data_IF_103816155323
#
_entry.id   IF_103816155323
#
_cell.length_a   1.000
_cell.length_b   1.000
_cell.length_c   1.000
_cell.angle_alpha   90.00
_cell.angle_beta   90.00
_cell.angle_gamma   90.00
#
_symmetry.space_group_name_H-M   'P 1'
#
loop_
_entity.id
_entity.type
_entity.pdbx_description
1 polymer ?
#
# COMPACT_ATOMS: atom_id res chain seq x y z
N UNK A 1 -38.90 15.92 5.50
CA UNK A 1 -37.54 14.68 6.00
C UNK A 1 -36.79 14.90 5.12
N UNK A 2 -35.64 15.08 5.84
CA UNK A 2 -34.42 15.18 5.34
C UNK A 2 -33.83 14.35 4.29
N UNK A 3 -33.36 14.50 3.70
CA UNK A 3 -32.59 13.67 2.53
C UNK A 3 -31.32 13.47 3.13
N UNK A 4 -30.80 12.57 3.82
CA UNK A 4 -29.45 12.64 4.48
C UNK A 4 -28.43 12.04 3.51
N UNK A 5 -27.97 13.21 3.06
CA UNK A 5 -27.05 12.58 1.97
C UNK A 5 -25.91 11.81 2.27
N UNK A 6 -25.88 10.82 2.20
CA UNK A 6 -25.21 9.66 2.20
C UNK A 6 -23.67 10.50 1.78
N UNK A 7 -22.75 10.11 2.31
CA UNK A 7 -21.26 10.76 2.22
C UNK A 7 -20.83 9.45 1.28
N UNK A 8 -20.40 10.02 -0.06
CA UNK A 8 -19.85 9.25 -1.10
C UNK A 8 -18.97 8.50 -0.99
N UNK A 9 -18.20 7.13 -1.48
CA UNK A 9 -17.35 7.17 -1.14
C UNK A 9 -15.92 7.67 -1.91
N UNK A 10 -14.93 7.33 -1.73
CA UNK A 10 -13.53 8.30 -1.88
C UNK A 10 -13.38 7.57 -3.54
N UNK A 11 -13.91 6.92 -4.35
CA UNK A 11 -14.23 5.71 -5.83
C UNK A 11 -14.38 7.03 -6.51
N UNK A 12 -16.09 7.35 -6.41
CA UNK A 12 -16.89 8.26 -6.15
C UNK A 12 -16.62 9.78 -7.01
N UNK A 13 -16.10 9.92 -5.87
CA UNK A 13 -15.44 11.90 -5.52
C UNK A 13 -14.34 11.27 -6.87
N UNK A 14 -13.22 10.28 -6.67
CA UNK A 14 -12.13 10.03 -7.61
C UNK A 14 -12.14 10.28 -8.98
N UNK A 15 -14.01 9.54 -9.59
CA UNK A 15 -14.57 9.72 -10.58
C UNK A 15 -14.95 10.68 -11.22
N UNK A 16 -15.17 11.74 -10.28
CA UNK A 16 -15.54 12.90 -10.29
C UNK A 16 -14.52 13.85 -10.90
N UNK A 17 -13.25 13.67 -10.91
CA UNK A 17 -11.97 13.74 -11.02
C UNK A 17 -12.17 15.06 -9.40
N UNK A 18 -11.93 14.68 -8.28
CA UNK A 18 -11.69 15.21 -6.94
C UNK A 18 -11.62 14.38 -5.87
N UNK A 19 -10.34 13.68 -6.41
CA UNK A 19 -9.79 13.09 -5.11
C UNK A 19 -9.73 13.88 -4.05
N UNK A 20 -10.15 13.07 -3.10
CA UNK A 20 -10.09 13.80 -2.03
C UNK A 20 -8.50 13.86 -1.28
N UNK A 21 -8.06 14.92 -0.34
CA UNK A 21 -6.44 14.69 -0.13
C UNK A 21 -7.02 14.00 1.26
N UNK A 22 -6.03 14.12 1.70
CA UNK A 22 -5.79 13.84 3.73
C UNK A 22 -6.18 15.01 4.03
N UNK A 23 -7.47 14.47 5.68
CA UNK A 23 -6.99 15.42 6.64
C UNK A 23 -5.56 16.22 6.79
N UNK A 24 -5.53 17.47 7.70
CA UNK A 24 -3.91 17.75 8.29
C UNK A 24 -3.35 16.96 9.01
N UNK A 25 -4.87 16.07 9.84
CA UNK A 25 -4.54 15.31 11.02
C UNK A 25 -3.38 14.23 10.48
N UNK A 26 -4.20 13.90 9.88
CA UNK A 26 -3.99 12.39 8.89
C UNK A 26 -2.43 12.07 8.14
N UNK A 27 -1.48 13.47 7.97
CA UNK A 27 -0.71 13.92 7.17
C UNK A 27 0.15 13.71 8.33
N UNK A 28 -0.15 13.93 9.69
CA UNK A 28 1.00 13.43 10.86
C UNK A 28 0.86 12.19 11.45
N UNK A 29 0.38 11.48 10.60
CA UNK A 29 0.25 9.94 10.97
C UNK A 29 1.98 9.57 10.31
N UNK A 30 2.97 8.88 11.28
CA UNK A 30 3.94 7.98 11.07
C UNK A 30 4.10 7.09 11.18
N UNK A 31 4.17 5.93 10.25
CA UNK A 31 3.39 4.40 10.24
C UNK A 31 4.74 3.74 9.48
N UNK A 32 5.14 2.64 10.58
CA UNK A 32 6.09 1.01 10.43
C UNK A 32 5.02 0.39 10.40
N UNK A 33 5.68 -0.74 9.43
CA UNK A 33 5.07 -2.43 9.59
C UNK A 33 5.90 -2.84 10.59
N UNK A 34 6.03 -3.21 11.56
CA UNK A 34 7.30 -3.48 12.26
C UNK A 34 6.95 -4.01 13.73
N UNK A 35 6.06 -4.62 14.20
CA UNK A 35 5.29 -5.46 15.11
C UNK A 35 3.89 -5.24 15.00
N UNK A 36 2.87 -4.76 16.09
CA UNK A 36 1.83 -4.36 16.11
C UNK A 36 1.37 -3.30 16.20
N UNK A 37 0.30 -2.39 15.80
CA UNK A 37 -0.10 -1.42 15.47
C UNK A 37 -0.20 -0.49 16.66
N UNK A 38 -0.11 -0.63 17.87
CA UNK A 38 0.37 0.11 19.08
C UNK A 38 1.46 0.66 19.12
N UNK A 39 2.48 0.06 18.79
CA UNK A 39 3.61 0.09 18.48
C UNK A 39 4.40 0.58 17.12
N UNK A 40 3.63 0.39 16.10
CA UNK A 40 4.07 0.93 15.03
C UNK A 40 3.36 2.31 14.55
N UNK A 41 3.13 2.87 15.13
CA UNK A 41 2.54 4.54 14.76
C UNK A 41 2.47 5.30 15.59
N UNK A 42 3.07 6.92 15.19
CA UNK A 42 3.80 7.63 15.93
C UNK A 42 2.64 9.18 14.98
N UNK A 43 2.57 10.21 15.77
CA UNK A 43 2.03 11.20 15.81
C UNK A 43 3.06 12.36 15.60
N UNK A 44 3.37 13.28 14.47
CA UNK A 44 4.33 14.31 14.47
C UNK A 44 3.52 15.35 14.88
N UNK A 45 3.92 15.97 15.80
CA UNK A 45 4.04 17.24 16.81
C UNK A 45 5.35 18.16 16.86
N UNK A 46 5.11 19.34 16.41
CA UNK A 46 6.38 20.34 16.25
C UNK A 46 7.59 20.13 16.49
N UNK A 47 7.97 18.70 15.39
CA UNK A 47 9.26 18.53 15.27
C UNK A 47 9.64 17.20 16.50
N UNK A 48 8.34 16.35 16.98
CA UNK A 48 8.38 15.53 17.70
C UNK A 48 7.69 14.17 17.51
N UNK A 49 7.94 13.39 17.79
CA UNK A 49 6.97 11.78 16.97
C UNK A 49 6.24 11.56 19.07
N UNK A 50 4.88 11.66 18.45
CA UNK A 50 4.23 11.31 19.67
C UNK A 50 3.87 9.65 19.72
N UNK A 51 3.73 8.62 20.62
CA UNK A 51 3.53 7.53 20.31
C UNK A 51 1.66 7.31 19.98
N UNK A 52 1.11 7.10 18.84
CA UNK A 52 -0.37 6.84 18.75
C UNK A 52 -1.43 6.04 19.90
N UNK A 53 -0.66 5.28 20.31
CA UNK A 53 -1.18 4.29 21.63
C UNK A 53 -0.91 5.20 22.71
N UNK A 54 -1.80 5.52 23.57
CA UNK A 54 -1.07 6.80 24.88
C UNK A 54 -0.90 5.23 26.37
N UNK A 55 -1.81 4.68 26.29
CA UNK A 55 -2.03 3.70 27.06
C UNK A 55 -1.98 2.25 26.96
N UNK A 56 -1.21 1.78 26.81
CA UNK A 56 -1.40 0.36 26.60
C UNK A 56 -1.38 -1.03 27.77
N UNK A 57 -2.66 -0.50 28.28
CA UNK A 57 -2.94 -2.00 29.08
C UNK A 57 -3.34 -3.04 27.70
N UNK A 58 -2.53 -3.72 27.56
CA UNK A 58 -2.59 -5.11 25.81
C UNK A 58 -3.73 -5.10 26.14
N UNK A 59 -4.86 -5.25 26.53
CA UNK A 59 -6.43 -5.78 26.27
C UNK A 59 -6.98 -4.52 26.11
N UNK A 60 -6.64 -3.52 25.90
CA UNK A 60 -7.63 -2.02 26.06
C UNK A 60 -7.00 -0.85 25.60
N UNK A 61 -5.84 -0.80 24.38
CA UNK A 61 -5.28 0.49 24.11
C UNK A 61 -6.21 1.79 24.48
N UNK A 62 -5.69 3.00 24.90
CA UNK A 62 -6.50 4.26 25.22
C UNK A 62 -5.48 4.74 23.40
N UNK A 63 -5.90 5.26 22.06
CA UNK A 63 -5.43 5.66 21.32
C UNK A 63 -5.70 7.05 21.38
N UNK A 64 -4.66 7.97 20.82
CA UNK A 64 -4.70 9.62 20.30
C UNK A 64 -5.74 9.61 20.32
N UNK A 65 -6.45 11.11 20.23
CA UNK A 65 -7.64 11.87 19.66
C UNK A 65 -7.91 11.80 18.54
N UNK A 66 -6.36 12.09 17.59
CA UNK A 66 -6.32 12.04 16.38
C UNK A 66 -6.81 10.30 15.89
N UNK A 67 -7.40 10.06 16.58
CA UNK A 67 -7.93 8.53 15.85
C UNK A 67 -9.68 8.54 15.70
N UNK A 68 -10.19 9.93 16.09
CA UNK A 68 -11.50 9.75 15.79
C UNK A 68 -11.79 10.79 14.52
N UNK A 69 -10.60 11.54 14.14
CA UNK A 69 -10.61 12.44 13.07
C UNK A 69 -10.67 11.85 11.54
N UNK A 70 -11.87 12.51 10.78
CA UNK A 70 -11.91 11.57 9.10
C UNK A 70 -10.34 12.01 8.52
N UNK A 71 -10.28 10.71 7.92
CA UNK A 71 -8.85 10.47 6.87
C UNK A 71 -8.77 11.79 6.54
N UNK A 72 -9.77 11.70 5.08
CA UNK A 72 -9.56 12.90 4.12
C UNK A 72 -10.53 14.11 4.38
N UNK A 73 -10.58 15.16 3.59
CA UNK A 73 -11.37 16.25 3.05
C UNK A 73 -11.85 16.26 1.84
N UNK A 74 -13.17 15.99 1.42
CA UNK A 74 -14.35 15.62 2.41
C UNK A 74 -14.52 14.41 2.31
N UNK A 75 -15.05 14.45 3.90
CA UNK A 75 -15.02 12.90 4.17
C UNK A 75 -15.71 11.61 3.21
N UNK A 76 -14.98 10.56 3.74
CA UNK A 76 -15.87 9.74 2.30
C UNK A 76 -16.60 8.30 3.74
N UNK A 77 -17.45 7.93 2.93
CA UNK A 77 -18.26 6.75 3.53
C UNK A 77 -17.12 5.34 3.37
N UNK A 78 -16.39 4.83 2.21
CA UNK A 78 -15.34 4.06 1.99
C UNK A 78 -14.21 4.78 1.58
N UNK A 79 -13.13 3.78 1.36
CA UNK A 79 -11.63 3.75 0.17
C UNK A 79 -11.38 2.34 -0.11
N UNK A 80 -11.14 2.29 -1.07
CA UNK A 80 -10.70 0.84 -1.61
C UNK A 80 -8.84 1.24 -1.98
N UNK A 81 -8.64 0.35 -0.29
CA UNK A 81 -6.45 0.96 -0.76
C UNK A 81 -5.98 -0.36 -1.45
N UNK A 82 -4.92 0.25 -2.47
CA UNK A 82 -4.00 -0.39 -2.74
C UNK A 82 -2.23 -0.13 -2.49
N UNK A 83 -1.33 -1.45 -2.92
CA UNK A 83 -0.56 -1.30 -2.37
C UNK A 83 0.38 -1.52 -3.77
N UNK A 84 1.42 -0.62 -4.01
CA UNK A 84 1.68 -0.06 -5.26
C UNK A 84 2.40 -0.98 -5.64
N UNK A 85 3.86 -1.13 -4.63
CA UNK A 85 4.94 -2.31 -5.00
C UNK A 85 4.10 -3.48 -5.41
N UNK A 86 2.89 -4.11 -4.44
CA UNK A 86 2.46 -5.56 -4.98
C UNK A 86 1.79 -5.70 -6.52
N UNK A 87 1.30 -4.58 -6.63
CA UNK A 87 0.11 -4.58 -7.70
C UNK A 87 1.11 -4.09 -9.14
N UNK A 88 2.20 -3.56 -8.95
CA UNK A 88 3.06 -3.79 -10.12
C UNK A 88 4.28 -4.98 -9.56
N UNK A 89 4.20 -5.78 -9.16
CA UNK A 89 5.20 -6.72 -9.11
C UNK A 89 5.07 -7.18 -10.22
N UNK A 90 4.33 -7.71 -10.52
CA UNK A 90 3.99 -8.97 -12.01
C UNK A 90 4.69 -7.83 -12.71
N UNK A 91 4.15 -7.11 -13.59
CA UNK A 91 5.07 -6.06 -14.34
C UNK A 91 6.06 -5.48 -14.49
N UNK A 92 6.69 -5.18 -13.31
CA UNK A 92 8.22 -5.25 -13.02
C UNK A 92 8.95 -6.77 -13.49
N UNK A 93 8.57 -7.45 -12.85
CA UNK A 93 9.13 -8.40 -12.67
C UNK A 93 9.18 -8.94 -14.34
N UNK A 94 8.22 -9.06 -15.20
CA UNK A 94 8.17 -8.88 -16.71
C UNK A 94 9.01 -8.21 -17.54
N UNK A 95 9.21 -6.40 -16.89
CA UNK A 95 9.98 -5.50 -17.62
C UNK A 95 11.25 -6.23 -17.36
N UNK A 96 12.28 -6.46 -15.94
CA UNK A 96 13.28 -6.61 -15.70
C UNK A 96 13.61 -7.87 -16.78
N UNK A 97 12.67 -9.27 -16.81
CA UNK A 97 13.09 -10.48 -17.27
C UNK A 97 13.25 -10.26 -18.64
N UNK A 98 12.80 -9.11 -19.15
CA UNK A 98 12.08 -9.22 -20.88
C UNK A 98 13.21 -10.10 -21.88
N UNK A 99 14.71 -9.41 -21.50
CA UNK A 99 15.55 -10.05 -22.49
C UNK A 99 15.51 -11.57 -22.12
N UNK A 100 14.64 -12.58 -21.05
CA UNK A 100 14.59 -14.01 -21.02
C UNK A 100 13.57 -14.58 -21.27
N UNK A 101 12.45 -13.48 -22.21
CA UNK A 101 11.09 -14.10 -22.22
C UNK A 101 10.85 -14.54 -23.44
N UNK A 102 11.86 -14.79 -24.30
CA UNK A 102 11.66 -15.72 -25.82
C UNK A 102 11.28 -16.71 -25.33
N UNK A 103 10.23 -17.34 -26.05
CA UNK A 103 9.79 -18.65 -26.06
C UNK A 103 10.90 -19.74 -26.80
N UNK A 104 11.20 -20.77 -25.40
CA UNK A 104 12.32 -22.29 -25.99
C UNK A 104 11.94 -22.41 -27.43
N UNK A 105 12.47 -22.65 -28.30
CA UNK A 105 12.61 -23.10 -29.83
C UNK A 105 12.04 -24.59 -29.73
N UNK A 106 11.25 -24.87 -30.35
CA UNK A 106 10.70 -26.50 -30.91
C UNK A 106 11.53 -27.32 -30.36
N UNK A 107 11.71 -28.67 -29.99
CA UNK A 107 12.35 -29.43 -28.83
C UNK A 107 13.18 -29.02 -27.89
N UNK A 108 13.10 -27.57 -27.37
CA UNK A 108 13.76 -27.51 -26.41
C UNK A 108 13.32 -27.43 -24.73
N UNK A 109 14.11 -27.65 -23.84
CA UNK A 109 13.37 -27.95 -22.36
C UNK A 109 12.53 -26.86 -21.94
N UNK A 110 11.36 -27.13 -21.56
CA UNK A 110 10.52 -25.41 -21.04
C UNK A 110 10.42 -25.69 -19.59
N UNK A 111 11.68 -26.37 -19.00
CA UNK A 111 12.31 -25.90 -17.40
C UNK A 111 14.15 -26.15 -17.33
N UNK A 112 14.87 -25.50 -16.86
CA UNK A 112 16.15 -25.83 -16.47
C UNK A 112 16.13 -24.90 -15.14
N UNK A 113 17.55 -24.99 -15.29
CA UNK A 113 18.00 -24.61 -13.89
C UNK A 113 17.76 -22.60 -14.44
N UNK A 114 16.83 -22.23 -13.28
CA UNK A 114 16.85 -20.80 -12.95
C UNK A 114 15.66 -20.50 -13.77
N UNK A 115 15.48 -20.92 -14.75
CA UNK A 115 13.86 -20.72 -15.40
C UNK A 115 12.56 -21.85 -15.79
N UNK A 116 11.63 -21.49 -15.70
CA UNK A 116 10.46 -21.78 -16.10
C UNK A 116 9.54 -22.00 -16.88
N UNK A 117 8.83 -21.82 -18.29
CA UNK A 117 7.87 -21.72 -18.92
C UNK A 117 6.91 -22.89 -18.81
N UNK A 118 5.58 -22.49 -19.33
CA UNK A 118 4.46 -23.01 -19.03
C UNK A 118 2.77 -21.83 -19.37
N UNK A 119 1.64 -22.55 -19.12
CA UNK A 119 0.72 -21.65 -19.90
C UNK A 119 0.18 -20.64 -18.49
N UNK A 120 -0.14 -19.32 -18.47
CA UNK A 120 -0.78 -18.09 -17.55
C UNK A 120 -2.32 -18.85 -17.60
N UNK A 121 -2.52 -18.95 -15.95
CA UNK A 121 -3.97 -19.22 -15.92
C UNK A 121 -4.64 -18.10 -15.68
N UNK A 122 -4.40 -17.03 -15.66
CA UNK A 122 -5.37 -15.60 -16.09
C UNK A 122 -5.11 -14.86 -16.95
N UNK A 123 -4.53 -15.66 -17.73
CA UNK A 123 -4.46 -15.23 -19.30
C UNK A 123 -5.09 -16.07 -20.53
N UNK A 124 -6.10 -15.79 -20.52
CA UNK A 124 -7.12 -16.54 -21.42
C UNK A 124 -7.14 -16.49 -22.74
N UNK A 125 -7.23 -17.30 -23.54
CA UNK A 125 -7.44 -17.59 -24.75
C UNK A 125 -7.87 -16.44 -25.76
N UNK A 126 -9.51 -15.66 -24.61
CA UNK A 126 -10.34 -15.05 -25.27
C UNK A 126 -9.94 -13.58 -25.00
N UNK A 127 -8.30 -13.35 -24.48
CA UNK A 127 -8.14 -11.79 -24.49
C UNK A 127 -7.04 -11.71 -25.92
N UNK A 128 -7.07 -12.56 -26.69
CA UNK A 128 -6.32 -12.65 -28.60
C UNK A 128 -7.23 -12.34 -29.43
N UNK A 129 -6.66 -11.40 -30.06
CA UNK A 129 -7.83 -11.25 -31.00
C UNK A 129 -7.95 -12.08 -32.85
N UNK A 130 -6.34 -12.94 -32.75
CA UNK A 130 -6.32 -13.93 -33.29
C UNK A 130 -6.61 -15.15 -33.00
N UNK A 131 -7.22 -16.64 -33.42
CA UNK A 131 -7.50 -17.59 -33.08
C UNK A 131 -5.72 -18.25 -32.88
N UNK A 132 -5.38 -18.72 -31.52
CA UNK A 132 -4.47 -19.28 -31.09
C UNK A 132 -3.89 -20.72 -31.92
N UNK A 133 -2.94 -21.20 -32.22
CA UNK A 133 -2.71 -22.15 -32.82
C UNK A 133 -3.02 -23.45 -31.95
N UNK A 134 -3.37 -24.65 -32.01
CA UNK A 134 -4.14 -25.69 -31.36
C UNK A 134 -3.18 -26.01 -29.96
N UNK A 135 -1.73 -25.10 -30.04
CA UNK A 135 -0.55 -25.42 -28.69
C UNK A 135 -1.01 -23.78 -27.72
N UNK A 136 -1.35 -23.94 -26.30
CA UNK A 136 -1.59 -23.32 -26.05
C UNK A 136 0.03 -22.13 -26.07
N UNK A 137 -0.02 -20.86 -25.39
CA UNK A 137 0.92 -19.85 -25.59
C UNK A 137 1.81 -20.46 -24.20
N UNK A 138 2.81 -20.53 -24.63
CA UNK A 138 3.84 -20.10 -23.19
C UNK A 138 4.85 -19.08 -22.74
N UNK A 139 4.46 -19.07 -21.37
CA UNK A 139 4.85 -17.76 -20.96
C UNK A 139 6.12 -17.91 -19.96
N UNK A 140 7.05 -17.34 -19.76
CA UNK A 140 7.97 -17.25 -18.67
C UNK A 140 7.22 -17.15 -17.55
N UNK A 141 7.38 -18.48 -16.36
CA UNK A 141 6.48 -18.45 -15.24
C UNK A 141 7.91 -18.19 -13.81
N UNK A 142 8.91 -18.58 -14.13
CA UNK A 142 10.29 -18.72 -13.52
C UNK A 142 11.53 -17.86 -14.66
N UNK A 143 12.04 -16.97 -13.59
CA UNK A 143 13.67 -16.76 -13.73
C UNK A 143 14.56 -16.28 -13.04
N UNK A 144 15.23 -16.30 -13.46
CA UNK A 144 16.65 -16.27 -12.30
C UNK A 144 16.74 -16.76 -11.19
N UNK A 145 16.21 -17.86 -11.17
CA UNK A 145 15.78 -18.56 -9.55
C UNK A 145 14.40 -17.68 -8.99
N UNK A 146 13.78 -16.76 -9.83
CA UNK A 146 13.01 -16.26 -8.68
C UNK A 146 11.59 -15.98 -9.57
N UNK A 147 10.27 -16.71 -9.03
CA UNK A 147 8.98 -17.42 -9.50
C UNK A 147 8.50 -16.28 -9.86
N UNK A 148 7.91 -16.07 -11.21
CA UNK A 148 6.86 -15.15 -11.45
C UNK A 148 5.81 -14.84 -10.48
N UNK A 149 5.50 -13.60 -10.14
CA UNK A 149 4.39 -13.04 -8.97
C UNK A 149 2.69 -13.20 -9.54
N UNK A 150 2.71 -14.76 -9.69
CA UNK A 150 1.56 -14.55 -10.33
C UNK A 150 0.02 -14.22 -9.70
N UNK A 151 -1.21 -13.36 -9.91
CA UNK A 151 -2.19 -13.35 -8.83
C UNK A 151 -1.87 -12.68 -7.73
N UNK A 152 -0.91 -11.79 -7.36
CA UNK A 152 -0.18 -11.23 -6.10
C UNK A 152 -1.22 -10.04 -6.56
N UNK A 153 -1.99 -9.56 -5.58
CA UNK A 153 -2.49 -8.22 -5.17
C UNK A 153 -2.81 -7.88 -4.22
N UNK A 154 -3.35 -6.33 -3.56
CA UNK A 154 -3.18 -6.22 -2.27
C UNK A 154 -5.06 -4.74 -3.14
N UNK A 155 -5.55 -5.64 -2.34
CA UNK A 155 -7.39 -4.79 -2.34
C UNK A 155 -8.01 -4.74 -1.29
N UNK A 156 -8.20 -3.65 -0.53
CA UNK A 156 -8.68 -3.80 0.59
C UNK A 156 -9.56 -2.38 0.80
N UNK A 157 -11.32 -3.05 1.33
CA UNK A 157 -12.05 -1.87 1.12
C UNK A 157 -12.39 -1.80 2.86
N UNK A 158 -11.89 -0.15 3.02
CA UNK A 158 -11.97 0.31 4.23
C UNK A 158 -13.17 0.76 4.62
N UNK A 159 -14.15 0.17 5.72
CA UNK A 159 -15.05 0.79 6.19
C UNK A 159 -15.17 1.72 7.59
N UNK A 160 -15.95 2.79 7.52
CA UNK A 160 -15.80 3.21 9.28
C UNK A 160 -16.59 2.11 9.85
N UNK A 161 -16.54 1.94 11.42
CA UNK A 161 -16.81 1.55 12.38
C UNK A 161 -18.08 1.44 12.73
N UNK A 162 -18.48 0.54 13.39
CA UNK A 162 -20.64 0.73 13.42
C UNK A 162 -20.58 2.15 14.16
N UNK A 163 -21.52 2.95 13.56
CA UNK A 163 -21.76 4.29 14.29
C UNK A 163 -21.34 5.40 13.77
N UNK A 164 -19.99 5.19 13.18
CA UNK A 164 -19.35 6.09 12.34
C UNK A 164 -19.81 6.31 10.98
N UNK A 165 -20.52 7.67 10.23
CA UNK A 165 -20.58 7.60 8.71
C UNK A 165 -19.52 7.92 7.67
N UNK A 166 -18.22 8.32 8.60
CA UNK A 166 -17.19 8.28 7.52
C UNK A 166 -15.99 7.83 7.86
N UNK A 167 -14.99 7.51 7.04
CA UNK A 167 -13.86 6.37 7.63
C UNK A 167 -12.88 7.32 8.81
N UNK A 168 -12.92 7.02 9.66
CA UNK A 168 -11.95 7.77 10.30
C UNK A 168 -10.27 7.02 10.35
N UNK A 169 -9.18 7.92 10.63
CA UNK A 169 -8.08 7.80 10.68
C UNK A 169 -7.71 6.06 11.90
N UNK A 170 -8.63 6.16 12.42
CA UNK A 170 -8.15 4.57 13.31
C UNK A 170 -8.92 3.22 12.42
N UNK A 171 -10.45 3.55 11.83
CA UNK A 171 -10.45 2.69 10.70
C UNK A 171 -9.44 2.22 9.44
N UNK A 172 -9.31 2.83 9.45
CA UNK A 172 -7.87 3.02 8.29
C UNK A 172 -6.80 1.85 8.46
N UNK A 173 -6.10 2.35 9.72
CA UNK A 173 -5.14 2.36 10.37
C UNK A 173 -4.74 0.76 10.96
N UNK A 174 -6.20 0.44 11.70
CA UNK A 174 -6.43 -0.67 12.45
C UNK A 174 -7.00 -1.69 11.41
N UNK A 175 -7.45 -1.04 9.91
CA UNK A 175 -8.33 -2.42 8.97
C UNK A 175 -6.83 -2.93 8.06
N UNK A 176 -6.19 -2.29 7.96
CA UNK A 176 -5.38 -2.06 6.56
C UNK A 176 -3.35 -2.56 7.71
N UNK A 177 -3.50 -2.22 8.64
CA UNK A 177 -1.67 -2.53 9.40
C UNK A 177 -1.56 -4.17 9.70
N UNK A 178 -2.59 -4.99 10.24
CA UNK A 178 -2.38 -6.29 10.12
C UNK A 178 -2.72 -6.90 8.69
N UNK A 179 -3.16 -6.37 7.62
CA UNK A 179 -2.97 -6.70 6.26
C UNK A 179 -1.72 -6.54 5.71
N UNK A 180 -1.18 -5.28 5.90
CA UNK A 180 0.12 -5.36 5.43
C UNK A 180 1.18 -5.83 6.60
N UNK A 181 1.12 -6.41 7.76
CA UNK A 181 2.01 -6.89 8.22
C UNK A 181 1.77 -8.27 7.65
N UNK A 182 0.75 -9.42 7.35
CA UNK A 182 0.62 -10.57 6.81
C UNK A 182 1.60 -10.67 5.31
N UNK A 183 1.04 -8.93 4.24
CA UNK A 183 1.89 -9.23 3.57
C UNK A 183 3.32 -8.36 3.02
N UNK A 184 3.97 -8.86 4.67
CA UNK A 184 5.35 -8.07 4.32
C UNK A 184 6.11 -8.84 4.20
N UNK A 185 6.25 -9.78 3.63
CA UNK A 185 7.47 -10.87 2.73
C UNK A 185 6.98 -10.35 1.18
N UNK A 186 5.80 -10.36 0.38
CA UNK A 186 5.72 -10.26 -0.40
C UNK A 186 5.89 -8.41 -1.06
N UNK A 187 5.40 -7.32 0.49
CA UNK A 187 5.92 -6.32 -0.10
C UNK A 187 7.52 -6.08 -0.31
N UNK A 188 8.50 -6.95 0.70
CA UNK A 188 9.95 -6.61 0.82
C UNK A 188 10.32 -7.23 -0.84
N UNK A 189 9.65 -8.87 -1.22
CA UNK A 189 10.12 -8.88 -2.88
C UNK A 189 9.70 -8.08 -3.38
N UNK A 190 8.81 -7.55 -3.64
CA UNK A 190 7.98 -6.76 -4.76
C UNK A 190 9.28 -5.35 -5.13
N UNK A 191 9.24 -4.84 -3.73
CA UNK A 191 10.43 -3.58 -3.42
C UNK A 191 11.99 -4.35 -4.02
N UNK A 192 12.27 -5.62 -3.96
CA UNK A 192 13.61 -6.13 -4.31
C UNK A 192 13.95 -6.31 -5.73
N UNK A 193 12.72 -6.42 -6.73
CA UNK A 193 12.44 -6.48 -7.95
C UNK A 193 13.54 -4.97 -8.29
N UNK A 194 12.62 -3.36 -7.95
CA UNK A 194 12.49 -2.39 -8.04
C UNK A 194 13.80 -1.50 -7.92
N UNK A 195 14.37 -2.34 -6.85
CA UNK A 195 15.41 -1.56 -6.48
C UNK A 195 16.60 -2.21 -6.14
N UNK A 196 18.05 -1.99 -6.20
CA UNK A 196 19.22 -2.98 -6.35
C UNK A 196 19.16 -3.66 -4.97
N UNK A 197 19.61 -4.99 -5.27
CA UNK A 197 19.67 -5.99 -4.38
C UNK A 197 20.32 -6.06 -3.01
N UNK A 198 20.91 -5.31 -2.84
CA UNK A 198 21.60 -4.99 -1.41
C UNK A 198 20.61 -4.42 -0.23
N UNK A 199 19.65 -5.21 0.20
CA UNK A 199 19.03 -4.57 1.02
C UNK A 199 19.51 -5.38 2.63
N UNK A 200 19.44 -4.98 4.11
CA UNK A 200 19.69 -5.74 4.84
C UNK A 200 18.69 -6.34 5.02
N UNK A 201 18.83 -7.54 6.07
CA UNK A 201 18.51 -8.51 5.67
C UNK A 201 17.26 -8.64 6.46
N UNK A 202 17.04 -7.42 7.27
CA UNK A 202 15.28 -6.70 8.14
C UNK A 202 15.33 -5.38 7.54
N UNK A 203 14.90 -5.27 6.40
CA UNK A 203 14.43 -4.15 6.45
C UNK A 203 13.27 -2.98 7.19
N UNK A 204 13.41 -1.79 7.99
CA UNK A 204 12.41 -1.39 8.10
C UNK A 204 11.51 -0.27 7.66
N UNK A 205 9.92 -0.62 7.33
CA UNK A 205 9.49 -0.25 6.17
C UNK A 205 8.90 0.52 7.10
N UNK A 206 8.84 1.62 6.23
CA UNK A 206 8.06 3.12 6.22
C UNK A 206 6.72 3.15 5.19
N UNK A 207 5.53 3.50 5.86
CA UNK A 207 4.58 3.50 4.75
C UNK A 207 4.55 4.55 4.41
N UNK A 208 4.52 5.43 3.25
CA UNK A 208 3.89 6.22 2.16
C UNK A 208 2.72 5.83 2.36
N UNK A 209 2.03 6.92 2.95
CA UNK A 209 0.38 7.11 2.66
C UNK A 209 -0.40 8.39 1.97
N UNK A 210 0.71 9.13 1.48
CA UNK A 210 0.48 9.83 1.00
C UNK A 210 -0.80 10.16 -0.21
N UNK A 211 -0.92 9.24 -0.76
CA UNK A 211 -2.68 9.30 -1.69
C UNK A 211 -3.41 7.87 -1.23
N UNK A 212 -4.08 8.77 0.00
CA UNK A 212 -4.89 7.83 0.89
C UNK A 212 -5.77 6.39 0.00
N UNK A 213 -5.53 6.16 -1.05
CA UNK A 213 -5.83 4.85 -2.26
C UNK A 213 -4.80 4.13 -2.26
N UNK A 214 -3.71 4.82 -2.27
CA UNK A 214 -2.43 4.13 -2.35
C UNK A 214 -1.06 4.25 -2.09
N UNK A 215 -1.03 2.78 -1.34
CA UNK A 215 0.19 3.27 -0.55
C UNK A 215 1.18 2.87 -1.12
N UNK A 216 2.68 3.27 -0.37
CA UNK A 216 3.77 3.02 -1.36
C UNK A 216 4.64 2.66 0.42
N UNK A 217 5.77 1.87 -0.58
CA UNK A 217 6.81 2.04 1.30
C UNK A 217 8.12 2.67 0.75
N UNK A 218 8.83 2.86 2.11
CA UNK A 218 10.42 3.67 1.86
C UNK A 218 10.64 2.58 3.27
N UNK A 219 11.59 2.32 2.57
CA UNK A 219 13.47 1.47 3.31
C UNK A 219 13.52 3.00 4.74
N UNK A 220 13.07 2.87 6.13
CA UNK A 220 13.14 3.73 6.58
C UNK A 220 15.10 4.39 7.48
N UNK A 221 15.89 3.39 6.90
CA UNK A 221 17.18 3.13 7.00
C UNK A 221 17.89 4.86 6.09
N UNK A 222 17.08 5.10 4.93
CA UNK A 222 17.36 6.50 4.38
C UNK A 222 16.98 7.60 4.38
N UNK A 223 16.30 7.43 5.70
CA UNK A 223 15.34 8.68 6.65
C UNK A 223 16.24 9.28 7.90
N UNK A 224 17.68 8.63 8.25
CA UNK A 224 17.87 8.59 9.47
C UNK A 224 18.52 10.47 10.31
N UNK A 225 17.91 10.85 9.00
CA UNK A 225 18.43 12.45 9.32
C UNK A 225 17.13 13.45 9.91
N UNK A 226 17.15 13.98 10.51
CA UNK A 226 16.32 15.49 11.18
C UNK A 226 16.20 15.84 9.78
N UNK A 227 16.87 16.50 8.98
CA UNK A 227 16.15 17.63 8.00
C UNK A 227 15.39 16.43 7.04
N UNK A 228 14.93 15.72 6.89
CA UNK A 228 13.69 15.11 6.14
C UNK A 228 12.35 14.97 6.78
N UNK A 229 12.75 15.00 8.34
CA UNK A 229 11.26 15.37 9.39
C UNK A 229 10.77 17.00 9.08
N UNK A 230 11.46 17.96 8.73
CA UNK A 230 11.38 18.96 8.76
C UNK A 230 10.65 19.24 7.32
N UNK A 231 11.17 18.43 6.64
CA UNK A 231 10.72 19.30 4.93
C UNK A 231 8.94 18.30 4.50
N UNK A 232 9.16 17.22 5.11
CA UNK A 232 7.91 16.78 5.00
C UNK A 232 6.61 17.32 5.53
N UNK A 233 7.12 18.28 6.68
CA UNK A 233 5.80 19.24 7.47
C UNK A 233 5.93 20.66 7.03
N UNK A 234 6.73 21.19 5.97
CA UNK A 234 6.57 22.09 5.49
C UNK A 234 5.90 22.63 4.18
N UNK A 235 5.28 21.39 4.28
CA UNK A 235 3.66 21.51 3.34
C UNK A 235 2.33 21.91 4.01
N UNK A 236 2.34 21.85 5.57
CA UNK A 236 1.52 22.28 6.10
C UNK A 236 1.77 23.46 6.42
N UNK A 237 0.62 24.14 6.13
CA UNK A 237 0.52 25.54 5.92
C UNK A 237 -0.24 25.28 7.58
N UNK A 238 0.45 26.76 8.94
CA UNK A 238 -0.33 26.84 10.20
C UNK A 238 -1.90 26.72 10.05
N UNK A 239 -2.71 26.09 10.15
CA UNK A 239 -4.24 26.71 10.25
C UNK A 239 -4.07 27.34 11.86
N UNK A 240 -4.45 28.83 11.74
CA UNK A 240 -4.73 29.50 13.19
C UNK A 240 -5.67 29.14 13.35
N UNK A 241 -5.56 27.99 14.41
CA UNK A 241 -7.02 27.86 15.94
C UNK A 241 -6.39 28.92 16.65
N UNK A 242 -7.32 29.55 17.14
CA UNK A 242 -7.34 30.38 18.43
C UNK A 242 -8.08 30.00 19.33
N UNK A 243 -6.85 30.11 20.44
CA UNK A 243 -7.38 29.06 21.69
C UNK A 243 -8.35 30.02 22.50
N UNK A 244 -8.93 29.55 22.40
CA UNK A 244 -9.70 30.47 23.81
C UNK A 244 -9.03 29.70 25.06
N UNK A 245 -9.18 30.71 26.12
CA UNK A 245 -8.77 30.32 27.09
C UNK A 245 -7.39 30.22 27.80
#
# INVERSE_FOLDING_TARGET
MSDQERLPSYEDLRRALKPPPHTPEADRIFWTVDGPLHSSVWIMSRGSLKPYAQRTDESNPTWHPISQCPLTEPKVSSITVEVHEIDRWESNWVEEHSSHMDPPEPGEPLSGDGFRYGPLPDYGPDLLEEPLSEEQPLYLLECCDQPRPLGKTFKVVVQPSPGNEFVTIHDYLSTLHPLLLESRDDIIASLCLTYDRQRPAEPKLLVNHNYPKKLSFLELSNFETPAFWVNSTRRTRPCSLVDDD
#
